data_IF_693618299732
#
_entry.id   IF_693618299732
#
_cell.length_a   1.000
_cell.length_b   1.000
_cell.length_c   1.000
_cell.angle_alpha   90.00
_cell.angle_beta   90.00
_cell.angle_gamma   90.00
#
_symmetry.space_group_name_H-M   'P 1'
#
loop_
_entity.id
_entity.type
_entity.pdbx_description
1 polymer ?
#
# COMPACT_ATOMS: atom_id res chain seq x y z
N UNK A 1 35.95 2.20 -23.07
CA UNK A 1 36.76 1.61 -22.16
C UNK A 1 35.57 1.34 -20.75
N UNK A 2 35.22 1.90 -20.55
CA UNK A 2 33.76 1.66 -19.41
C UNK A 2 33.24 0.54 -19.71
N UNK A 3 32.36 0.35 -20.66
CA UNK A 3 31.35 -0.88 -20.63
C UNK A 3 32.11 -2.30 -20.67
N UNK A 4 33.68 -2.24 -21.03
CA UNK A 4 34.33 -3.29 -21.11
C UNK A 4 34.97 -3.31 -20.00
N UNK A 5 35.34 -2.65 -19.11
CA UNK A 5 35.61 -2.57 -17.39
C UNK A 5 34.62 -3.33 -16.71
N UNK A 6 33.20 -2.87 -16.95
CA UNK A 6 32.30 -3.61 -16.36
C UNK A 6 32.12 -4.44 -16.56
N UNK A 7 32.04 -5.06 -18.07
CA UNK A 7 31.78 -6.94 -18.36
C UNK A 7 32.80 -7.78 -17.78
N UNK A 8 34.03 -7.10 -17.91
CA UNK A 8 35.38 -7.99 -17.30
C UNK A 8 35.12 -8.00 -15.74
N UNK A 9 34.85 -6.55 -14.91
CA UNK A 9 34.55 -7.36 -13.95
C UNK A 9 33.04 -8.04 -12.82
N UNK A 10 31.76 -7.76 -14.13
CA UNK A 10 30.85 -8.43 -14.04
C UNK A 10 31.47 -9.62 -13.84
N UNK A 11 32.27 -10.37 -15.16
CA UNK A 11 32.65 -12.00 -15.46
C UNK A 11 33.59 -12.10 -13.92
N UNK A 12 34.79 -11.93 -13.43
CA UNK A 12 35.37 -12.02 -12.47
C UNK A 12 34.60 -12.32 -11.33
N UNK A 13 33.74 -11.14 -10.57
CA UNK A 13 32.50 -11.20 -9.87
C UNK A 13 31.78 -12.48 -9.57
N UNK A 14 31.30 -13.11 -10.84
CA UNK A 14 30.42 -13.87 -11.31
C UNK A 14 31.31 -15.51 -11.06
N UNK A 15 32.89 -15.65 -11.31
CA UNK A 15 33.38 -16.74 -10.80
C UNK A 15 32.86 -16.92 -9.22
N UNK A 16 33.62 -15.55 -8.66
CA UNK A 16 33.63 -15.56 -7.28
C UNK A 16 32.32 -16.16 -6.86
N UNK A 17 30.92 -15.64 -6.95
CA UNK A 17 29.80 -15.13 -6.60
C UNK A 17 29.16 -17.07 -6.72
N UNK A 18 29.12 -17.92 -8.26
CA UNK A 18 29.20 -19.04 -8.38
C UNK A 18 29.58 -20.00 -7.42
N UNK A 19 30.86 -19.90 -7.06
CA UNK A 19 31.77 -20.90 -6.43
C UNK A 19 30.91 -21.05 -5.02
N UNK A 20 31.04 -19.74 -4.40
CA UNK A 20 30.16 -19.56 -2.96
C UNK A 20 28.85 -19.84 -3.05
N UNK A 21 27.82 -19.36 -4.10
CA UNK A 21 26.26 -20.66 -4.27
C UNK A 21 26.99 -21.88 -4.22
N UNK A 22 27.72 -22.90 -5.31
CA UNK A 22 27.43 -23.46 -5.42
C UNK A 22 27.87 -24.11 -4.04
N UNK A 23 28.19 -24.11 -3.12
CA UNK A 23 29.19 -24.01 -1.26
C UNK A 23 27.54 -25.06 -0.90
N UNK A 24 26.88 -24.06 -0.87
CA UNK A 24 25.05 -24.54 -0.52
C UNK A 24 24.24 -25.13 -1.54
N UNK A 25 23.60 -26.81 -1.18
CA UNK A 25 22.78 -26.48 -2.43
C UNK A 25 21.63 -26.16 -2.40
N UNK A 26 20.95 -25.67 -1.35
CA UNK A 26 19.24 -25.21 -0.88
C UNK A 26 20.00 -23.57 -1.94
N UNK A 27 20.56 -22.92 -1.41
CA UNK A 27 21.07 -22.07 -2.48
C UNK A 27 21.24 -21.90 -3.68
N UNK A 28 21.92 -22.60 -4.05
CA UNK A 28 22.34 -23.01 -5.77
C UNK A 28 20.48 -22.99 -6.39
N UNK A 29 20.32 -23.99 -5.82
CA UNK A 29 18.72 -24.56 -6.39
C UNK A 29 17.64 -23.54 -6.20
N UNK A 30 17.88 -22.21 -5.21
CA UNK A 30 17.37 -21.08 -5.05
C UNK A 30 17.56 -20.16 -6.45
N UNK A 31 19.29 -20.35 -6.60
CA UNK A 31 19.79 -19.15 -7.81
C UNK A 31 19.40 -19.94 -8.96
N UNK A 32 19.16 -21.27 -9.20
CA UNK A 32 19.39 -21.77 -10.55
C UNK A 32 17.89 -21.98 -11.02
N UNK A 33 17.48 -22.30 -10.10
CA UNK A 33 15.47 -22.36 -10.67
C UNK A 33 14.78 -21.14 -10.35
N UNK A 34 15.23 -19.99 -9.40
CA UNK A 34 14.04 -19.09 -9.12
C UNK A 34 14.87 -17.47 -9.33
N UNK A 35 15.65 -17.41 -9.08
CA UNK A 35 16.48 -16.42 -9.13
C UNK A 35 16.38 -15.97 -10.69
N UNK A 36 17.63 -16.99 -11.32
CA UNK A 36 17.75 -16.61 -12.88
C UNK A 36 16.58 -16.59 -14.02
N UNK A 37 15.60 -17.79 -13.74
CA UNK A 37 14.52 -17.69 -14.08
C UNK A 37 13.56 -16.82 -14.11
N UNK A 38 13.31 -16.05 -12.99
CA UNK A 38 12.86 -15.10 -12.57
C UNK A 38 13.65 -14.10 -13.00
N UNK A 39 14.66 -13.03 -13.05
CA UNK A 39 15.40 -12.07 -13.84
C UNK A 39 14.94 -12.22 -15.68
N UNK A 40 14.80 -13.19 -15.99
CA UNK A 40 14.87 -13.11 -17.74
C UNK A 40 12.88 -13.12 -17.68
N UNK A 41 12.53 -13.42 -16.87
CA UNK A 41 11.06 -13.71 -16.94
C UNK A 41 10.17 -11.98 -16.60
N UNK A 42 11.45 -11.56 -15.98
CA UNK A 42 10.69 -10.15 -15.60
C UNK A 42 11.54 -8.75 -16.16
N UNK A 43 12.48 -9.18 -16.91
CA UNK A 43 13.11 -8.45 -18.61
C UNK A 43 11.76 -8.10 -19.25
N UNK A 44 11.39 -9.65 -19.52
CA UNK A 44 10.01 -9.67 -20.69
C UNK A 44 9.14 -8.60 -20.05
N UNK A 45 8.60 -9.13 -18.68
CA UNK A 45 7.61 -8.06 -18.47
C UNK A 45 7.79 -7.00 -18.27
N UNK A 46 8.73 -6.15 -18.02
CA UNK A 46 9.68 -4.98 -17.94
C UNK A 46 9.28 -4.11 -19.59
N UNK A 47 9.92 -5.28 -20.48
CA UNK A 47 9.86 -4.56 -21.44
C UNK A 47 8.60 -4.49 -22.16
N UNK A 48 7.24 -5.27 -21.93
CA UNK A 48 6.37 -5.12 -22.33
C UNK A 48 6.13 -3.84 -21.31
N UNK A 49 6.35 -3.62 -20.02
CA UNK A 49 5.03 -2.24 -19.33
C UNK A 49 3.74 -2.48 -19.09
N UNK A 50 3.30 -1.67 -18.59
CA UNK A 50 1.72 -1.08 -18.48
C UNK A 50 1.08 -0.74 -18.91
N UNK A 51 0.08 -0.94 -19.58
CA UNK A 51 -0.85 -0.17 -20.85
C UNK A 51 -1.54 0.97 -20.03
N UNK A 52 -1.56 1.89 -20.27
CA UNK A 52 -2.39 2.99 -19.84
C UNK A 52 -3.15 3.73 -21.12
N UNK A 53 -4.39 4.61 -20.48
CA UNK A 53 -5.06 4.88 -21.43
C UNK A 53 -5.10 6.72 -21.27
N UNK A 54 -4.06 7.49 -21.76
CA UNK A 54 -3.29 8.93 -21.75
C UNK A 54 -4.50 9.45 -21.38
N UNK A 55 -5.39 10.25 -22.31
CA UNK A 55 -6.92 11.11 -22.39
C UNK A 55 -7.43 10.31 -21.11
N UNK A 56 -7.76 8.94 -20.82
CA UNK A 56 -8.62 9.29 -19.29
C UNK A 56 -7.39 9.76 -17.75
N UNK A 57 -6.15 9.75 -18.54
CA UNK A 57 -5.33 10.26 -17.72
C UNK A 57 -4.99 11.63 -17.27
N UNK A 58 -5.38 12.73 -18.33
CA UNK A 58 -5.82 13.76 -18.53
C UNK A 58 -7.00 14.39 -18.05
N UNK A 59 -7.98 13.11 -18.21
CA UNK A 59 -9.29 13.52 -17.39
C UNK A 59 -9.37 13.41 -16.08
N UNK A 60 -8.44 12.44 -15.34
CA UNK A 60 -8.93 12.25 -14.20
C UNK A 60 -7.90 12.88 -13.56
N UNK A 61 -6.58 14.19 -13.82
CA UNK A 61 -5.84 15.01 -13.88
C UNK A 61 -6.52 16.26 -13.01
N UNK A 62 -7.63 16.76 -14.57
CA UNK A 62 -8.38 17.82 -14.25
C UNK A 62 -9.69 17.35 -13.54
N UNK A 63 -10.10 16.30 -13.08
CA UNK A 63 -11.22 16.12 -12.32
C UNK A 63 -10.76 16.07 -10.63
N UNK A 64 -9.22 15.56 -10.09
CA UNK A 64 -8.50 15.62 -9.31
C UNK A 64 -8.26 17.21 -8.90
N UNK A 65 -7.42 18.14 -10.18
CA UNK A 65 -8.03 19.48 -9.30
C UNK A 65 -8.92 19.93 -9.11
N UNK A 66 -10.16 20.03 -9.47
CA UNK A 66 -11.39 19.85 -9.37
C UNK A 66 -12.02 19.84 -7.85
N UNK A 67 -11.80 18.56 -7.68
CA UNK A 67 -11.77 17.99 -5.98
C UNK A 67 -11.08 18.40 -5.28
N UNK A 68 -9.92 19.18 -5.61
CA UNK A 68 -8.90 19.29 -4.66
C UNK A 68 -8.98 20.89 -3.97
N UNK A 69 -9.76 21.37 -4.90
CA UNK A 69 -9.89 22.91 -4.76
C UNK A 69 -11.48 22.65 -4.49
N UNK A 70 -12.38 22.43 -4.29
CA UNK A 70 -13.24 22.04 -3.85
C UNK A 70 -13.22 21.60 -2.16
N UNK A 71 -12.24 20.93 -2.11
CA UNK A 71 -12.14 20.42 -0.24
C UNK A 71 -10.91 21.30 0.22
N UNK A 72 -10.30 22.62 -0.40
CA UNK A 72 -9.57 23.34 0.10
C UNK A 72 -10.70 24.53 0.21
N UNK A 73 -11.87 24.96 -0.65
CA UNK A 73 -12.46 26.11 -0.38
C UNK A 73 -13.42 25.69 1.02
N UNK A 74 -13.60 24.47 0.95
CA UNK A 74 -14.24 23.89 2.30
C UNK A 74 -13.55 24.33 3.31
N UNK A 75 -12.41 23.86 3.41
CA UNK A 75 -11.28 23.97 4.73
C UNK A 75 -11.11 26.21 4.98
N UNK A 76 -11.07 26.43 3.68
CA UNK A 76 -10.82 28.35 4.10
C UNK A 76 -12.36 28.59 4.60
N UNK A 77 -13.58 28.20 4.65
CA UNK A 77 -14.30 28.37 5.50
C UNK A 77 -14.54 28.69 6.57
N UNK A 78 -13.30 27.58 7.41
CA UNK A 78 -13.01 27.80 8.61
C UNK A 78 -11.97 28.96 9.10
N UNK A 79 -12.40 30.10 10.30
CA UNK A 79 -11.71 31.14 10.78
C UNK A 79 -10.24 31.12 10.73
N UNK A 80 -10.01 30.02 11.44
CA UNK A 80 -8.82 29.59 12.04
C UNK A 80 -7.36 29.40 11.16
N UNK A 81 -7.89 29.13 10.07
CA UNK A 81 -7.16 28.96 8.29
C UNK A 81 -6.74 30.23 8.47
N UNK A 82 -7.56 31.08 8.22
CA UNK A 82 -7.19 32.69 7.64
C UNK A 82 -6.77 33.48 8.85
N UNK A 83 -6.87 33.21 10.38
CA UNK A 83 -6.00 33.62 11.34
C UNK A 83 -4.81 32.88 11.34
N UNK A 84 -4.49 31.77 11.33
CA UNK A 84 -2.97 31.09 10.57
C UNK A 84 -2.03 32.17 9.78
N UNK A 85 -3.00 32.24 8.69
CA UNK A 85 -1.91 32.43 7.17
C UNK A 85 -1.69 33.60 7.66
N UNK A 86 -2.81 34.96 8.77
CA UNK A 86 -2.05 36.35 9.10
C UNK A 86 -1.25 36.39 9.61
N UNK A 87 -1.01 35.22 10.90
CA UNK A 87 0.12 35.05 12.00
C UNK A 87 1.24 34.31 11.43
N UNK A 88 1.22 33.82 10.27
CA UNK A 88 2.41 33.15 9.54
C UNK A 88 3.02 33.96 8.35
N UNK A 89 2.39 34.80 7.67
CA UNK A 89 2.39 35.67 6.82
C UNK A 89 2.54 35.17 5.19
N UNK A 90 2.24 33.53 5.52
CA UNK A 90 2.25 32.73 4.21
C UNK A 90 0.57 32.24 3.87
N UNK A 91 0.12 31.91 2.88
CA UNK A 91 -1.03 30.49 2.61
C UNK A 91 -0.50 29.11 3.23
N UNK A 92 -1.64 28.95 3.57
CA UNK A 92 -1.78 27.42 4.12
C UNK A 92 -1.56 26.31 2.77
N UNK A 93 -0.33 25.33 3.38
CA UNK A 93 0.12 24.18 2.55
C UNK A 93 -0.32 23.41 3.40
N UNK A 94 -1.73 22.50 2.61
CA UNK A 94 -1.77 21.31 3.79
C UNK A 94 -1.15 20.36 3.38
N UNK A 95 -0.33 20.06 2.84
CA UNK A 95 0.45 19.02 2.54
C UNK A 95 2.13 19.58 3.92
N UNK A 96 2.21 20.54 4.10
CA UNK A 96 2.87 20.64 5.47
C UNK A 96 2.61 20.45 6.12
N UNK A 97 3.62 19.23 7.07
CA UNK A 97 3.40 18.98 8.18
C UNK A 97 3.55 19.84 9.31
N UNK A 98 4.85 20.69 8.92
CA UNK A 98 5.10 22.07 10.06
C UNK A 98 3.59 23.05 10.47
N UNK A 99 3.15 23.39 9.11
CA UNK A 99 2.37 23.99 8.88
C UNK A 99 1.26 23.63 10.01
N UNK A 100 0.79 22.38 9.33
CA UNK A 100 -0.58 21.72 9.95
C UNK A 100 -0.38 20.96 11.46
N UNK A 101 0.62 20.82 12.00
CA UNK A 101 0.74 20.88 13.57
C UNK A 101 0.85 22.10 13.85
N UNK A 102 1.42 23.25 13.79
CA UNK A 102 0.79 24.29 14.29
C UNK A 102 -0.41 24.99 13.91
N UNK A 103 -1.03 24.80 12.75
CA UNK A 103 -2.70 25.45 12.81
C UNK A 103 -3.32 24.52 13.91
N UNK A 104 -2.88 23.12 13.47
CA UNK A 104 -4.08 22.18 14.84
C UNK A 104 -3.97 22.48 16.42
N UNK A 105 -2.28 22.87 16.52
CA UNK A 105 -2.33 22.46 18.17
C UNK A 105 -2.14 24.06 18.79
N UNK A 106 -1.43 25.32 18.00
CA UNK A 106 -1.47 26.47 18.31
C UNK A 106 -2.64 27.03 18.02
N UNK A 107 -3.63 26.88 16.75
CA UNK A 107 -3.76 27.68 16.69
C UNK A 107 -5.92 27.13 16.92
N UNK A 108 -5.84 26.18 16.44
CA UNK A 108 -7.31 25.41 16.85
C UNK A 108 -7.31 25.01 18.29
N UNK A 109 -5.73 24.45 19.00
CA UNK A 109 -5.76 24.19 20.78
C UNK A 109 -6.37 23.09 20.66
N UNK A 110 -6.57 22.23 19.26
CA UNK A 110 -6.33 20.58 19.37
C UNK A 110 -5.84 19.59 21.03
N UNK A 111 -5.69 18.77 21.21
CA UNK A 111 -5.86 17.81 21.98
C UNK A 111 -4.75 16.79 21.70
N UNK A 112 -3.53 16.74 21.91
CA UNK A 112 -2.78 15.66 20.94
C UNK A 112 -2.56 14.34 21.05
N UNK A 113 -2.59 13.41 20.33
CA UNK A 113 -2.87 12.25 20.64
C UNK A 113 -2.18 11.05 21.45
N UNK A 114 -0.69 11.88 22.00
CA UNK A 114 0.30 11.52 22.48
C UNK A 114 1.21 10.74 21.38
N UNK A 115 0.44 10.21 20.09
CA UNK A 115 1.91 9.52 19.05
C UNK A 115 2.75 10.40 18.42
N UNK A 116 4.01 10.37 18.79
CA UNK A 116 5.00 11.47 18.51
C UNK A 116 5.55 10.71 16.76
N UNK A 117 6.43 11.71 16.24
CA UNK A 117 7.08 11.37 15.17
C UNK A 117 9.12 10.89 15.82
N UNK A 118 9.53 10.62 14.95
CA UNK A 118 10.83 10.11 15.10
C UNK A 118 11.86 11.50 15.67
N UNK A 119 10.87 12.63 15.50
CA UNK A 119 12.28 13.93 15.81
C UNK A 119 11.13 14.40 16.99
N UNK A 120 10.44 13.28 17.87
CA UNK A 120 9.66 13.79 19.20
C UNK A 120 8.79 14.72 19.05
N UNK A 121 8.34 15.30 17.73
CA UNK A 121 7.34 16.05 17.73
C UNK A 121 5.95 15.68 17.34
N UNK A 122 4.91 16.35 17.54
CA UNK A 122 3.29 16.11 17.43
C UNK A 122 3.11 15.08 15.88
N UNK A 123 2.77 13.61 15.95
CA UNK A 123 2.46 13.52 14.75
C UNK A 123 0.96 13.89 13.61
N UNK A 124 0.83 14.27 12.54
CA UNK A 124 0.18 14.47 11.89
C UNK A 124 0.05 13.65 10.73
N UNK A 125 0.34 12.51 11.19
CA UNK A 125 -0.19 11.06 10.31
C UNK A 125 -1.57 10.79 9.60
N UNK A 126 -2.67 10.13 9.46
CA UNK A 126 -3.62 9.92 8.82
C UNK A 126 -4.39 9.18 10.00
N UNK A 127 -4.22 8.13 10.49
CA UNK A 127 -4.14 7.78 12.24
C UNK A 127 -4.60 9.04 12.67
N UNK A 128 -3.61 10.02 13.44
CA UNK A 128 -3.72 10.86 13.88
C UNK A 128 -4.68 12.08 13.89
N UNK A 129 -4.79 12.25 12.35
CA UNK A 129 -5.55 13.21 11.99
C UNK A 129 -7.39 12.63 12.24
N UNK A 130 -7.47 11.56 11.93
CA UNK A 130 -8.26 10.59 12.05
C UNK A 130 -9.28 11.01 13.56
N UNK A 131 -8.32 10.57 14.42
CA UNK A 131 -8.70 11.00 15.75
C UNK A 131 -8.93 12.21 16.06
N UNK A 132 -8.32 13.14 16.09
CA UNK A 132 -8.67 14.46 15.83
C UNK A 132 -9.67 15.20 14.90
N UNK A 133 -10.20 14.43 14.28
CA UNK A 133 -11.15 14.64 13.49
C UNK A 133 -12.32 14.13 14.38
N UNK A 134 -11.89 13.83 15.34
CA UNK A 134 -13.15 13.33 16.71
C UNK A 134 -13.50 14.78 17.69
N UNK A 135 -12.48 15.43 17.48
CA UNK A 135 -12.54 17.02 18.56
C UNK A 135 -12.74 18.25 17.37
N UNK A 136 -12.45 18.27 15.73
CA UNK A 136 -12.92 19.32 15.05
C UNK A 136 -12.82 18.53 13.71
N UNK A 137 -13.67 19.44 12.84
CA UNK A 137 -13.75 18.83 11.38
C UNK A 137 -12.94 19.17 10.63
N UNK A 138 -11.69 20.10 10.60
CA UNK A 138 -10.41 20.99 10.22
C UNK A 138 -9.64 19.23 9.68
N UNK A 139 -9.18 18.34 10.90
CA UNK A 139 -8.25 17.33 10.47
C UNK A 139 -9.17 16.46 9.76
N UNK A 140 -10.53 16.08 9.59
CA UNK A 140 -11.00 15.38 8.41
C UNK A 140 -11.17 16.12 6.73
N UNK A 141 -10.90 17.26 7.19
CA UNK A 141 -10.68 18.12 5.71
C UNK A 141 -9.34 17.90 5.06
N UNK A 142 -8.44 18.21 5.96
CA UNK A 142 -7.03 18.11 5.87
C UNK A 142 -6.43 16.52 5.00
N UNK A 143 -7.31 15.62 6.18
CA UNK A 143 -7.06 14.36 5.63
C UNK A 143 -7.68 13.68 4.10
N UNK A 144 -8.66 14.42 3.97
CA UNK A 144 -9.52 14.73 2.70
C UNK A 144 -8.88 15.00 1.37
N UNK A 145 -8.07 16.76 1.89
CA UNK A 145 -7.34 16.59 1.15
C UNK A 145 -5.74 16.38 0.32
N UNK A 146 -5.51 15.69 1.86
CA UNK A 146 -3.99 15.09 1.23
C UNK A 146 -4.02 13.78 0.60
N UNK A 147 -5.04 12.67 0.86
CA UNK A 147 -5.40 11.93 0.25
C UNK A 147 -6.00 12.20 -1.47
N UNK A 148 -6.89 13.27 -1.79
CA UNK A 148 -6.89 13.85 -3.60
C UNK A 148 -5.49 13.65 -3.68
N UNK A 149 -4.60 14.97 -3.12
CA UNK A 149 -3.67 15.38 -3.50
C UNK A 149 -2.22 14.08 -3.78
N UNK A 150 -2.07 13.53 -2.87
CA UNK A 150 -1.66 11.84 -3.24
C UNK A 150 -2.03 11.39 -4.34
N UNK A 151 -3.79 11.40 -4.64
CA UNK A 151 -3.50 10.05 -6.05
C UNK A 151 -3.20 11.12 -7.09
N UNK A 152 -3.42 12.68 -7.31
CA UNK A 152 -2.77 13.40 -8.34
C UNK A 152 -1.34 13.43 -8.35
N UNK A 153 -0.81 14.14 -7.24
CA UNK A 153 0.01 14.26 -7.39
C UNK A 153 1.87 13.10 -7.66
N UNK A 154 1.26 12.10 -6.78
CA UNK A 154 1.68 10.58 -6.44
C UNK A 154 1.64 9.96 -7.98
N UNK A 155 0.71 9.82 -8.52
CA UNK A 155 0.19 8.67 -9.40
C UNK A 155 -0.50 9.56 -10.88
N UNK A 156 -0.73 10.21 -11.42
CA UNK A 156 -1.57 11.05 -12.02
C UNK A 156 -0.44 11.89 -12.84
N UNK A 157 0.07 12.45 -11.73
CA UNK A 157 0.99 13.55 -12.63
C UNK A 157 2.54 13.08 -12.90
N UNK A 158 2.75 11.67 -12.27
CA UNK A 158 4.12 11.01 -12.47
C UNK A 158 3.82 10.06 -13.46
N UNK A 159 2.74 9.56 -14.24
CA UNK A 159 2.27 8.64 -14.76
C UNK A 159 2.74 9.36 -16.15
N UNK A 160 1.97 10.54 -16.80
CA UNK A 160 1.74 10.91 -17.76
C UNK A 160 3.10 10.84 -18.85
N UNK A 161 4.31 12.21 -18.00
CA UNK A 161 5.73 12.42 -18.54
C UNK A 161 6.27 11.02 -18.23
N UNK A 162 5.85 9.90 -17.57
CA UNK A 162 6.67 8.36 -17.86
C UNK A 162 6.29 7.18 -18.85
N UNK A 163 4.67 7.72 -19.69
CA UNK A 163 4.94 6.63 -20.59
C UNK A 163 5.55 7.19 -21.96
N UNK A 164 5.82 5.62 -22.17
CA UNK A 164 6.91 5.69 -23.24
C UNK A 164 5.73 6.02 -24.86
N UNK A 165 6.61 5.71 -25.90
CA UNK A 165 5.39 6.12 -27.38
C UNK A 165 4.12 5.29 -27.71
N UNK A 166 4.56 4.33 -27.08
CA UNK A 166 2.84 3.15 -26.71
C UNK A 166 2.46 3.06 -25.79
N UNK A 167 2.29 4.41 -25.33
CA UNK A 167 1.27 4.70 -24.04
C UNK A 167 1.48 3.84 -22.61
N UNK A 168 2.55 2.99 -22.48
CA UNK A 168 2.80 2.09 -21.78
C UNK A 168 3.72 2.77 -20.92
N UNK A 169 3.88 2.50 -19.29
CA UNK A 169 4.85 2.76 -18.41
C UNK A 169 5.52 1.55 -17.65
N UNK A 170 7.02 1.52 -18.13
CA UNK A 170 7.75 0.61 -17.89
C UNK A 170 8.34 0.77 -16.59
N UNK A 171 8.03 0.18 -15.53
CA UNK A 171 8.73 -0.41 -13.91
C UNK A 171 10.00 -1.27 -14.12
N UNK A 172 10.64 -0.62 -13.13
CA UNK A 172 12.26 -1.48 -12.67
C UNK A 172 11.43 -2.25 -11.54
N UNK A 173 11.35 -4.06 -11.62
CA UNK A 173 11.22 -4.90 -10.91
C UNK A 173 12.10 -5.44 -10.19
N UNK A 174 12.75 -5.22 -9.06
CA UNK A 174 14.15 -5.71 -8.17
C UNK A 174 13.70 -7.02 -7.20
N UNK A 175 14.54 -7.98 -7.85
CA UNK A 175 14.62 -9.41 -7.13
C UNK A 175 15.29 -9.87 -5.69
N UNK A 176 16.53 -8.63 -5.66
CA UNK A 176 17.28 -8.60 -4.75
C UNK A 176 16.86 -7.45 -3.67
N UNK A 177 16.34 -6.88 -3.33
CA UNK A 177 16.18 -5.77 -2.54
C UNK A 177 15.67 -6.02 -1.18
N UNK A 178 14.93 -6.43 -1.29
CA UNK A 178 14.37 -6.58 0.19
C UNK A 178 15.02 -8.11 1.10
N UNK A 179 14.44 -7.71 2.38
CA UNK A 179 15.02 -9.09 3.32
C UNK A 179 14.15 -10.21 2.99
N UNK A 180 13.22 -9.91 3.08
CA UNK A 180 12.22 -11.30 2.92
C UNK A 180 12.16 -11.86 1.45
N UNK A 181 12.68 -11.49 0.63
CA UNK A 181 12.50 -11.66 -0.92
C UNK A 181 11.73 -11.19 -1.19
N UNK A 182 10.48 -10.60 -1.15
CA UNK A 182 9.86 -10.01 -1.83
C UNK A 182 10.40 -9.39 -3.34
N UNK A 183 9.45 -9.25 -4.22
CA UNK A 183 9.91 -8.30 -5.54
C UNK A 183 10.02 -6.60 -4.77
N UNK A 184 10.33 -6.07 -5.05
CA UNK A 184 10.34 -4.56 -4.91
C UNK A 184 10.18 -3.77 -6.69
N UNK A 185 9.21 -2.41 -6.79
CA UNK A 185 9.43 -1.71 -7.87
C UNK A 185 9.71 -0.21 -7.75
N UNK A 186 10.42 -0.14 -8.43
CA UNK A 186 11.09 1.06 -8.94
C UNK A 186 11.53 1.72 -9.76
N UNK A 187 12.28 2.99 -10.20
CA UNK A 187 12.65 3.85 -11.01
C UNK A 187 11.34 4.88 -11.33
N UNK A 188 11.05 5.13 -12.74
CA UNK A 188 9.81 5.82 -13.15
C UNK A 188 8.45 6.01 -11.95
N UNK A 189 8.30 4.77 -12.00
CA UNK A 189 7.21 4.68 -10.59
C UNK A 189 7.23 3.28 -9.81
N UNK A 190 6.94 3.60 -8.74
CA UNK A 190 6.34 2.07 -8.19
C UNK A 190 5.21 1.46 -8.49
N UNK A 191 5.05 0.84 -8.64
CA UNK A 191 3.74 0.43 -9.74
C UNK A 191 3.00 -0.86 -8.36
N UNK A 192 4.25 -1.88 -7.82
CA UNK A 192 3.33 -2.46 -6.48
C UNK A 192 2.90 -1.65 -5.15
N UNK A 193 2.78 0.53 -5.39
CA UNK A 193 1.99 0.79 -4.72
C UNK A 193 0.57 1.27 -5.57
N UNK A 194 0.62 1.14 -6.62
CA UNK A 194 -1.00 1.50 -7.24
C UNK A 194 -2.03 1.47 -6.43
N UNK A 195 -2.96 2.33 -5.64
CA UNK A 195 -3.98 2.45 -5.01
C UNK A 195 -5.17 0.95 -5.62
N UNK A 196 -4.95 0.36 -4.88
CA UNK A 196 -5.93 -0.59 -5.08
C UNK A 196 -7.24 -0.66 -5.21
N UNK A 197 -7.78 0.06 -4.33
CA UNK A 197 -9.43 0.23 -4.79
C UNK A 197 -10.01 1.38 -5.31
N UNK A 198 -9.13 2.59 -5.74
CA UNK A 198 -9.31 3.78 -6.49
C UNK A 198 -9.43 3.79 -7.96
N UNK A 199 -10.65 3.95 -8.03
CA UNK A 199 -11.39 3.73 -9.66
C UNK A 199 -10.74 5.03 -10.39
N UNK A 200 -10.39 5.73 -9.81
CA UNK A 200 -9.69 6.87 -10.81
C UNK A 200 -8.43 6.59 -11.14
N UNK A 201 -7.30 5.89 -10.61
CA UNK A 201 -5.99 5.56 -11.28
C UNK A 201 -6.01 4.24 -11.76
N UNK A 202 -7.08 3.35 -11.35
CA UNK A 202 -7.50 1.95 -12.15
C UNK A 202 -7.87 1.74 -13.06
N UNK A 203 -8.86 2.81 -13.16
CA UNK A 203 -9.49 3.26 -14.47
C UNK A 203 -8.85 3.71 -15.67
N UNK A 204 -7.51 4.39 -15.31
CA UNK A 204 -6.74 4.57 -16.54
C UNK A 204 -6.05 3.35 -17.51
N UNK A 205 -5.61 2.00 -16.35
CA UNK A 205 -5.21 0.88 -17.00
C UNK A 205 -6.17 0.26 -17.61
N UNK A 206 -5.47 -0.04 -19.06
CA UNK A 206 -6.50 0.00 -20.29
C UNK A 206 -5.88 -1.36 -21.17
N UNK A 207 -6.34 -2.34 -21.20
CA UNK A 207 -5.79 -2.95 -22.12
C UNK A 207 -5.63 -2.73 -23.67
N UNK A 208 -5.17 -2.89 -24.40
CA UNK A 208 -4.69 -2.62 -25.70
C UNK A 208 -6.37 -3.21 -26.42
N UNK A 209 -6.73 -2.76 -27.67
CA UNK A 209 -8.32 -3.23 -28.22
C UNK A 209 -7.59 -4.65 -28.55
N UNK A 210 -8.67 -5.32 -28.62
CA UNK A 210 -9.05 -6.97 -28.67
C UNK A 210 -8.10 -7.71 -27.60
N UNK A 211 -8.06 -6.71 -26.33
CA UNK A 211 -7.11 -8.14 -25.40
C UNK A 211 -7.82 -7.39 -24.27
N UNK A 212 -7.55 -7.98 -23.31
CA UNK A 212 -8.22 -8.12 -21.85
C UNK A 212 -7.21 -8.00 -20.47
N UNK A 213 -7.31 -7.35 -19.64
CA UNK A 213 -6.30 -7.73 -18.27
C UNK A 213 -7.07 -8.32 -17.50
N UNK A 214 -6.26 -9.60 -17.22
CA UNK A 214 -6.47 -10.72 -16.11
C UNK A 214 -5.84 -10.20 -14.65
N UNK A 215 -6.21 -10.31 -14.21
CA UNK A 215 -5.45 -10.24 -12.51
C UNK A 215 -5.62 -11.29 -11.65
N UNK A 216 -4.95 -12.27 -11.39
CA UNK A 216 -4.79 -12.52 -10.30
C UNK A 216 -4.35 -12.71 -8.81
N UNK A 217 -4.77 -13.01 -7.85
CA UNK A 217 -4.65 -12.57 -6.28
C UNK A 217 -4.80 -14.11 -5.51
N UNK A 218 -3.64 -14.38 -5.23
CA UNK A 218 -3.46 -15.65 -3.55
C UNK A 218 -4.37 -14.96 -2.79
N UNK A 219 -5.78 -15.40 -2.47
CA UNK A 219 -6.18 -14.89 -1.08
C UNK A 219 -5.74 -15.80 -0.35
N UNK A 220 -5.25 -15.20 1.07
CA UNK A 220 -5.13 -15.61 2.37
C UNK A 220 -3.53 -16.75 2.16
N UNK A 221 -2.93 -16.49 1.15
CA UNK A 221 -1.38 -17.13 0.48
C UNK A 221 -0.81 -17.29 1.82
N UNK A 222 -0.20 -16.31 2.97
CA UNK A 222 0.40 -16.04 3.75
C UNK A 222 -0.33 -16.79 4.80
N UNK A 223 -1.17 -17.08 5.75
CA UNK A 223 -1.78 -17.72 6.50
C UNK A 223 -1.65 -19.40 5.98
N UNK A 224 -2.04 -19.38 4.47
CA UNK A 224 -2.00 -20.69 4.03
C UNK A 224 -0.60 -21.49 4.19
N UNK A 225 0.60 -20.80 4.06
CA UNK A 225 1.87 -20.73 4.05
C UNK A 225 2.38 -20.91 5.82
N UNK A 226 1.83 -20.13 6.91
CA UNK A 226 1.75 -20.40 8.28
C UNK A 226 1.26 -21.48 8.76
N UNK A 227 0.22 -21.96 8.29
CA UNK A 227 -0.89 -23.24 8.77
C UNK A 227 0.06 -24.67 8.09
N UNK A 228 0.95 -24.36 7.20
CA UNK A 228 1.99 -25.40 6.61
C UNK A 228 3.54 -25.71 7.04
N UNK A 229 3.60 -24.50 8.08
CA UNK A 229 4.39 -24.33 8.91
C UNK A 229 4.90 -24.43 9.93
N UNK A 230 3.87 -23.79 10.57
CA UNK A 230 3.26 -24.55 12.04
C UNK A 230 2.80 -25.72 12.27
N UNK A 231 2.21 -26.59 11.38
CA UNK A 231 1.52 -27.63 11.15
C UNK A 231 0.42 -27.58 12.09
N UNK A 232 -0.56 -26.80 12.10
CA UNK A 232 -1.78 -26.21 12.82
C UNK A 232 -2.45 -27.51 11.74
N UNK A 233 -3.28 -28.02 12.58
CA UNK A 233 -3.79 -29.40 11.98
C UNK A 233 -5.61 -28.55 11.58
N UNK A 234 -6.23 -27.44 12.55
CA UNK A 234 -6.98 -27.00 12.63
C UNK A 234 -6.95 -25.96 11.37
N UNK A 235 -6.06 -24.72 11.53
CA UNK A 235 -6.13 -24.43 10.22
C UNK A 235 -5.65 -25.13 8.68
N UNK A 236 -5.13 -26.13 8.91
CA UNK A 236 -4.74 -26.70 7.48
C UNK A 236 -6.32 -27.68 7.45
N UNK A 237 -6.83 -27.80 8.08
CA UNK A 237 -8.71 -28.33 8.03
C UNK A 237 -9.07 -27.25 7.38
N UNK A 238 -9.24 -26.05 8.03
CA UNK A 238 -10.03 -24.83 7.44
C UNK A 238 -9.55 -24.64 5.78
N UNK A 239 -8.40 -25.13 5.35
CA UNK A 239 -7.82 -24.66 3.82
C UNK A 239 -8.61 -26.12 3.32
N UNK A 240 -8.37 -26.91 3.60
CA UNK A 240 -8.65 -28.63 3.12
C UNK A 240 -10.38 -28.51 3.08
N UNK A 241 -11.45 -27.94 3.64
CA UNK A 241 -12.43 -28.24 3.31
C UNK A 241 -13.34 -26.75 2.89
N UNK A 242 -12.06 -26.28 2.17
CA UNK A 242 -12.17 -24.79 1.16
C UNK A 242 -13.56 -23.61 1.80
N UNK A 243 -14.10 -22.85 1.29
CA UNK A 243 -15.16 -21.83 1.80
C UNK A 243 -14.50 -20.40 2.32
N UNK A 244 -15.25 -19.77 3.55
CA UNK A 244 -14.38 -18.51 3.38
C UNK A 244 -13.90 -18.49 4.53
N UNK A 245 -12.65 -18.66 4.90
CA UNK A 245 -11.49 -18.54 5.63
C UNK A 245 -11.51 -17.57 6.85
N UNK A 246 -12.07 -16.32 6.99
CA UNK A 246 -12.81 -15.25 8.27
C UNK A 246 -13.94 -16.01 8.68
N UNK A 247 -14.29 -16.75 8.08
CA UNK A 247 -16.35 -17.28 8.48
C UNK A 247 -15.90 -18.35 9.32
N UNK A 248 -14.94 -19.06 9.21
CA UNK A 248 -14.51 -20.48 9.80
C UNK A 248 -13.80 -20.02 10.96
N UNK A 249 -13.41 -18.95 10.69
CA UNK A 249 -11.84 -18.42 12.33
C UNK A 249 -13.02 -17.80 12.70
N UNK A 250 -14.17 -16.89 12.78
CA UNK A 250 -15.14 -16.25 13.61
C UNK A 250 -15.78 -17.24 14.43
N UNK A 251 -16.57 -18.22 13.41
CA UNK A 251 -17.23 -19.17 13.82
C UNK A 251 -16.46 -19.69 14.97
N UNK A 252 -15.32 -20.47 14.76
CA UNK A 252 -14.58 -20.96 15.64
C UNK A 252 -13.98 -20.06 17.28
N UNK A 253 -13.53 -19.11 17.06
CA UNK A 253 -13.25 -18.12 17.58
C UNK A 253 -14.02 -17.37 18.67
N UNK A 254 -15.16 -17.11 18.13
CA UNK A 254 -16.79 -16.62 18.73
C UNK A 254 -17.57 -17.80 19.28
N UNK A 255 -17.05 -18.70 18.95
CA UNK A 255 -18.54 -19.98 18.72
C UNK A 255 -20.04 -19.79 18.84
N UNK A 256 -19.85 -19.32 17.22
CA UNK A 256 -21.11 -18.61 16.32
C UNK A 256 -22.21 -19.74 16.63
N UNK A 257 -23.24 -19.83 16.55
CA UNK A 257 -24.58 -20.68 16.65
C UNK A 257 -25.29 -20.62 15.79
N UNK A 258 -24.44 -20.28 14.39
CA UNK A 258 -25.03 -20.10 12.93
C UNK A 258 -24.07 -21.14 12.00
N UNK A 259 -24.42 -21.26 10.48
CA UNK A 259 -23.67 -22.11 9.81
C UNK A 259 -22.47 -21.50 8.88
N UNK A 260 -21.27 -21.40 8.80
CA UNK A 260 -20.24 -20.79 8.49
C UNK A 260 -20.64 -20.12 6.74
N UNK A 261 -21.64 -20.27 6.38
CA UNK A 261 -22.41 -19.22 5.10
C UNK A 261 -23.08 -18.09 5.41
N UNK A 262 -23.38 -18.51 7.17
CA UNK A 262 -24.28 -17.20 7.31
C UNK A 262 -24.13 -16.41 7.74
N UNK A 263 -22.33 -16.50 8.39
CA UNK A 263 -21.58 -15.68 9.26
C UNK A 263 -21.41 -14.55 8.79
N UNK A 264 -21.53 -14.58 7.12
CA UNK A 264 -20.99 -12.93 6.14
C UNK A 264 -22.23 -12.29 6.73
N UNK A 265 -23.63 -12.71 6.88
CA UNK A 265 -25.06 -12.16 6.91
C UNK A 265 -25.21 -11.80 8.35
N UNK A 266 -25.19 -12.07 9.27
CA UNK A 266 -25.71 -12.07 10.52
C UNK A 266 -23.82 -11.80 11.82
N UNK A 267 -23.34 -11.91 11.37
CA UNK A 267 -21.73 -11.80 12.32
C UNK A 267 -20.83 -11.38 11.51
N UNK A 268 -20.88 -10.17 10.70
CA UNK A 268 -20.27 -9.40 9.82
C UNK A 268 -18.91 -8.94 10.83
N UNK A 269 -19.22 -8.49 11.97
CA UNK A 269 -18.02 -7.83 12.49
C UNK A 269 -17.80 -8.73 13.48
N UNK A 270 -17.67 -10.00 13.70
CA UNK A 270 -17.06 -10.70 14.19
C UNK A 270 -15.91 -11.63 13.30
N UNK A 271 -16.85 -11.57 12.03
CA UNK A 271 -15.94 -12.06 11.27
C UNK A 271 -14.55 -10.95 10.74
N UNK A 272 -14.99 -9.29 10.98
CA UNK A 272 -13.84 -8.77 10.60
C UNK A 272 -13.01 -8.49 11.85
N UNK A 273 -13.08 -9.01 12.96
CA UNK A 273 -12.48 -8.92 14.37
C UNK A 273 -11.67 -10.44 13.90
N UNK A 274 -12.43 -11.05 13.52
CA UNK A 274 -10.60 -12.23 13.00
C UNK A 274 -10.01 -11.94 12.39
N UNK A 275 -10.46 -11.55 11.37
CA UNK A 275 -9.62 -11.13 10.27
C UNK A 275 -8.34 -10.18 10.91
N UNK A 276 -8.58 -9.30 11.97
CA UNK A 276 -8.21 -8.53 12.21
C UNK A 276 -6.89 -8.99 13.51
N UNK A 277 -7.30 -10.44 14.02
CA UNK A 277 -6.89 -10.98 15.01
C UNK A 277 -5.60 -12.20 13.98
N UNK A 278 -6.14 -12.89 13.30
CA UNK A 278 -5.31 -13.66 12.49
C UNK A 278 -4.15 -12.95 12.15
N UNK A 279 -4.08 -12.22 11.50
CA UNK A 279 -3.21 -11.17 10.77
C UNK A 279 -2.41 -10.68 11.46
N UNK A 280 -3.21 -9.96 12.87
CA UNK A 280 -2.28 -9.56 14.37
C UNK A 280 -1.34 -10.25 14.60
N UNK A 281 -1.86 -11.16 14.70
CA UNK A 281 -1.13 -12.18 16.18
C UNK A 281 -0.23 -13.16 14.85
N UNK A 282 -0.64 -12.86 13.75
CA UNK A 282 0.99 -13.90 13.14
C UNK A 282 2.12 -12.76 12.74
N UNK A 283 1.60 -12.23 12.78
CA UNK A 283 2.27 -10.49 12.67
C UNK A 283 3.13 -10.08 13.84
N UNK A 284 3.04 -10.59 15.22
CA UNK A 284 3.32 -10.45 16.61
C UNK A 284 3.04 -9.21 16.72
N UNK A 285 1.82 -8.60 16.84
CA UNK A 285 0.53 -7.65 17.26
C UNK A 285 0.43 -8.02 18.47
N UNK A 286 1.02 -7.25 19.79
CA UNK A 286 0.32 -7.31 20.99
C UNK A 286 -0.77 -6.68 21.16
N UNK A 287 -1.14 -7.23 22.59
CA UNK A 287 -2.90 -7.08 22.61
C UNK A 287 -3.18 -5.80 22.50
N UNK A 288 -2.85 -4.69 23.34
CA UNK A 288 -3.48 -3.91 23.02
C UNK A 288 -3.38 -3.27 21.37
N UNK A 289 -2.01 -3.18 20.59
CA UNK A 289 -2.94 -3.15 18.79
C UNK A 289 -3.80 -4.11 18.28
N UNK A 290 -3.83 -5.22 19.02
CA UNK A 290 -5.53 -6.21 18.48
C UNK A 290 -6.30 -5.39 18.85
N UNK A 291 -6.81 -5.04 20.21
CA UNK A 291 -7.74 -4.58 20.76
C UNK A 291 -8.23 -3.25 19.98
N UNK A 292 -7.45 -2.71 19.46
CA UNK A 292 -7.71 -1.26 19.24
C UNK A 292 -7.96 -1.27 17.59
N UNK A 293 -7.48 -2.60 16.85
CA UNK A 293 -8.13 -3.08 15.50
C UNK A 293 -9.03 -3.53 15.25
N UNK A 294 -9.55 -4.69 15.93
CA UNK A 294 -10.80 -5.43 16.27
C UNK A 294 -12.33 -3.69 16.76
N UNK A 295 -11.70 -2.65 17.38
CA UNK A 295 -12.65 -1.98 17.85
C UNK A 295 -12.54 -0.79 16.83
N UNK A 296 -12.05 -0.69 15.63
CA UNK A 296 -11.89 0.41 14.77
C UNK A 296 -12.35 -0.69 13.55
N UNK A 297 -12.58 -1.72 13.06
CA UNK A 297 -13.40 -2.16 11.75
C UNK A 297 -14.76 -3.17 12.90
N UNK A 298 -15.13 -2.67 13.80
CA UNK A 298 -16.36 -2.51 14.31
C UNK A 298 -17.27 -1.55 14.59
#
# INVERSE_FOLDING_TARGET
VYSAMDAVVTFILFHVFKEAIAKNPRLEKVYDNILVPGIHFLKDIQDIGVPFDRKRLELAQNLMEDDIEEAINSLYNFPEVKIFEKGQGKEFNPNSTVQLRSLLFDYIGLKPTGKKTGTGANSTDAEVLQKLGMQHEVPKLILNIRQKSKIKNTYLDKIIPQLDRDSRLRTNFNLHSTTSGRLSSSGKLNMQQIPRDNPIIKGCIKAKEDNKIVAMDLTTAEVYVAAALSDDKNLQQIFRTGGNFHSSIAKLVFKLPCKISDVTKHYSLERQAAKAVTFGIMYGAGAHKISDQVTKDS
#
